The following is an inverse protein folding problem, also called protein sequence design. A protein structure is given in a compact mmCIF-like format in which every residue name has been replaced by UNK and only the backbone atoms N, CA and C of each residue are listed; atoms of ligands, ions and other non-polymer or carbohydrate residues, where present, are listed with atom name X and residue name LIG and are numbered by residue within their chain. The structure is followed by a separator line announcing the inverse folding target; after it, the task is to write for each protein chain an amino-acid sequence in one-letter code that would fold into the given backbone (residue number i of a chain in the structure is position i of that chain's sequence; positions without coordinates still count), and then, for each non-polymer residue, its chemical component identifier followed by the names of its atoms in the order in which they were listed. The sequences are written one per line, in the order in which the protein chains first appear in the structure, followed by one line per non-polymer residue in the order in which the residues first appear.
data_IF_804430341444
#
_entry.id   IF_804430341444
#
_cell.length_a   1.000
_cell.length_b   1.000
_cell.length_c   1.000
_cell.angle_alpha   90.00
_cell.angle_beta   90.00
_cell.angle_gamma   90.00
#
_symmetry.space_group_name_H-M   'P 1'
#
loop_
_entity.id
_entity.type
_entity.pdbx_description
1 polymer ?
#
# COMPACT_ATOMS: atom_id res chain seq x y z
N UNK A 1 5.21 6.60 -23.36
CA UNK A 1 4.43 5.13 -23.25
C UNK A 1 3.49 5.24 -22.27
N UNK A 2 1.89 4.44 -22.37
CA UNK A 2 1.06 4.08 -21.38
C UNK A 2 0.72 3.02 -21.09
N UNK A 3 0.97 2.18 -19.73
CA UNK A 3 0.41 0.90 -19.21
C UNK A 3 -0.84 1.44 -18.75
N UNK A 4 -1.79 0.27 -18.98
CA UNK A 4 -3.14 0.40 -18.59
C UNK A 4 -3.34 -1.30 -18.06
N UNK A 5 -4.68 -1.90 -17.31
CA UNK A 5 -5.26 -2.84 -16.89
C UNK A 5 -4.90 -4.03 -17.83
N UNK A 6 -5.18 -3.91 -19.43
CA UNK A 6 -5.08 -4.50 -20.49
C UNK A 6 -3.70 -4.44 -22.01
N UNK A 7 -3.21 -3.66 -21.44
CA UNK A 7 -2.50 -3.15 -22.20
C UNK A 7 -0.64 -2.77 -21.50
N UNK A 8 0.25 -2.80 -22.22
CA UNK A 8 1.79 -2.51 -21.70
C UNK A 8 2.29 -1.98 -22.60
N UNK A 9 2.59 -1.14 -22.54
CA UNK A 9 3.60 -0.57 -23.72
C UNK A 9 3.07 0.42 -24.73
N UNK A 10 1.75 1.34 -24.54
CA UNK A 10 1.19 1.61 -26.11
C UNK A 10 1.87 3.32 -26.29
N UNK A 11 2.68 3.45 -27.53
CA UNK A 11 3.39 4.91 -27.04
C UNK A 11 2.26 5.88 -27.94
N UNK A 12 2.43 7.29 -27.41
CA UNK A 12 1.40 7.82 -27.67
C UNK A 12 2.62 9.23 -28.25
N UNK A 13 2.78 10.26 -29.02
CA UNK A 13 2.97 11.55 -29.37
C UNK A 13 2.10 12.64 -28.92
N UNK A 14 2.84 13.48 -28.12
CA UNK A 14 2.60 14.78 -27.44
C UNK A 14 1.63 15.50 -29.09
N UNK A 15 1.12 16.75 -29.05
CA UNK A 15 0.69 17.36 -29.43
C UNK A 15 1.89 18.59 -29.72
N UNK A 16 1.45 19.26 -30.50
CA UNK A 16 2.33 20.38 -30.94
C UNK A 16 2.41 22.14 -29.17
N UNK A 17 1.15 21.56 -29.09
CA UNK A 17 0.88 21.79 -27.74
C UNK A 17 1.40 21.38 -26.01
N UNK A 18 2.29 19.92 -26.39
CA UNK A 18 2.08 19.41 -25.13
C UNK A 18 0.96 18.63 -24.48
N UNK A 19 -0.02 18.77 -25.18
CA UNK A 19 -0.97 17.80 -24.57
C UNK A 19 -1.37 16.77 -25.03
N UNK A 20 -1.93 15.62 -24.60
CA UNK A 20 -1.24 14.14 -24.60
C UNK A 20 -2.88 13.88 -24.66
N UNK A 21 -3.82 13.40 -25.72
CA UNK A 21 -4.85 13.00 -26.37
C UNK A 21 -4.93 11.44 -25.97
N UNK A 22 -5.60 10.74 -25.02
CA UNK A 22 -5.75 8.72 -24.77
C UNK A 22 -6.87 8.70 -24.83
N UNK A 23 -7.31 7.92 -26.11
CA UNK A 23 -8.80 7.19 -26.25
C UNK A 23 -9.06 5.78 -25.47
N UNK A 24 -7.44 4.96 -24.96
CA UNK A 24 -7.70 3.93 -24.59
C UNK A 24 -8.22 3.33 -22.91
N UNK A 25 -9.50 4.56 -22.24
CA UNK A 25 -9.16 4.81 -21.09
C UNK A 25 -10.94 3.85 -20.73
N UNK A 26 -10.96 2.56 -21.52
CA UNK A 26 -12.57 2.08 -21.73
C UNK A 26 -12.73 1.23 -20.62
N UNK A 27 -11.91 1.54 -19.98
CA UNK A 27 -11.66 -0.06 -18.68
C UNK A 27 -11.17 0.53 -17.53
N UNK A 28 -11.60 0.62 -16.23
CA UNK A 28 -11.79 1.16 -14.65
C UNK A 28 -10.70 0.54 -14.33
N UNK A 29 -9.35 1.53 -13.94
CA UNK A 29 -8.08 1.22 -13.18
C UNK A 29 -7.01 2.01 -13.02
N UNK A 30 -6.43 1.90 -12.70
CA UNK A 30 -4.46 2.77 -12.55
C UNK A 30 -3.93 2.50 -13.89
N UNK A 31 -4.01 4.14 -14.73
CA UNK A 31 -3.21 3.93 -15.77
C UNK A 31 -1.48 4.57 -15.80
N UNK A 32 -0.20 3.90 -16.19
CA UNK A 32 0.79 4.54 -16.02
C UNK A 32 1.53 5.19 -16.70
N UNK A 33 1.75 6.75 -16.82
CA UNK A 33 2.28 7.32 -18.15
C UNK A 33 3.71 7.35 -17.80
N UNK A 34 4.93 7.06 -18.37
CA UNK A 34 6.11 7.24 -18.58
C UNK A 34 6.16 7.87 -19.67
N UNK A 35 6.96 8.78 -19.38
CA UNK A 35 8.00 9.71 -20.17
C UNK A 35 9.02 9.91 -20.14
N UNK A 36 10.07 9.58 -21.68
CA UNK A 36 11.71 9.09 -21.34
C UNK A 36 12.48 9.88 -20.65
N UNK A 37 12.46 11.10 -20.06
CA UNK A 37 12.98 11.69 -19.26
C UNK A 37 11.87 12.30 -18.59
N UNK A 38 11.10 11.91 -17.75
CA UNK A 38 9.97 12.12 -16.51
C UNK A 38 9.91 11.26 -15.38
N UNK A 39 9.28 11.86 -14.30
CA UNK A 39 8.64 10.62 -13.60
C UNK A 39 7.91 9.77 -14.20
N UNK A 40 6.69 9.13 -13.58
CA UNK A 40 6.05 8.02 -14.08
C UNK A 40 4.67 8.89 -13.64
N UNK A 41 4.36 9.06 -14.06
CA UNK A 41 2.61 9.51 -13.43
C UNK A 41 1.52 8.85 -13.72
N UNK A 42 0.76 8.85 -12.36
CA UNK A 42 -0.24 7.77 -12.94
C UNK A 42 -1.57 8.45 -12.63
N UNK A 43 -2.55 7.96 -13.33
CA UNK A 43 -4.08 8.34 -13.14
C UNK A 43 -5.08 6.96 -13.26
N UNK A 44 -6.12 7.75 -12.42
CA UNK A 44 -7.28 6.77 -12.47
C UNK A 44 -8.28 7.08 -13.24
N UNK A 45 -9.12 6.06 -13.91
CA UNK A 45 -9.82 6.19 -14.76
C UNK A 45 -11.39 5.23 -13.87
N UNK A 46 -12.11 6.32 -13.81
CA UNK A 46 -13.19 5.74 -13.35
C UNK A 46 -14.13 6.08 -14.23
N UNK A 47 -15.30 4.78 -14.36
CA UNK A 47 -16.29 5.34 -15.38
C UNK A 47 -17.77 5.19 -14.65
N UNK A 48 -17.83 5.42 -13.66
CA UNK A 48 -19.05 5.58 -12.53
C UNK A 48 -19.47 7.61 -12.47
N UNK A 49 -18.09 8.19 -12.09
CA UNK A 49 -18.23 9.61 -11.96
C UNK A 49 -15.89 9.89 -12.01
N UNK A 50 -16.62 11.14 -12.53
CA UNK A 50 -14.99 11.62 -13.31
C UNK A 50 -14.38 12.37 -11.82
N UNK A 51 -15.18 12.73 -11.02
CA UNK A 51 -14.80 13.16 -10.05
C UNK A 51 -13.82 11.78 -8.86
N UNK A 52 -14.19 10.94 -8.87
CA UNK A 52 -13.76 9.78 -8.15
C UNK A 52 -12.51 9.14 -9.27
N UNK A 53 -11.86 10.18 -10.51
CA UNK A 53 -11.00 9.81 -11.19
C UNK A 53 -9.63 10.40 -10.67
N UNK A 54 -10.10 11.54 -9.72
CA UNK A 54 -8.90 12.25 -9.13
C UNK A 54 -8.21 11.90 -8.00
N UNK A 55 -7.20 11.14 -8.33
CA UNK A 55 -5.46 10.78 -7.25
C UNK A 55 -4.79 12.38 -7.29
N UNK A 56 -5.21 12.70 -7.84
CA UNK A 56 -4.22 14.10 -7.35
C UNK A 56 -3.46 14.37 -5.74
N UNK A 57 -2.39 14.36 -5.46
CA UNK A 57 -1.64 14.08 -4.34
C UNK A 57 -2.02 15.62 -3.60
N UNK A 58 -3.16 15.83 -2.73
CA UNK A 58 -3.45 16.95 -1.81
C UNK A 58 -2.30 17.24 -0.98
N UNK A 59 -2.01 18.52 -0.90
CA UNK A 59 -1.11 19.25 -0.01
C UNK A 59 -1.89 18.92 1.31
N UNK A 60 -2.98 18.90 1.64
CA UNK A 60 -3.67 19.36 2.96
C UNK A 60 -4.53 18.15 2.84
N UNK A 61 -5.03 17.35 3.97
CA UNK A 61 -6.36 16.87 4.15
C UNK A 61 -6.98 16.97 5.23
N UNK A 62 -7.94 17.56 5.07
CA UNK A 62 -8.88 18.06 6.23
C UNK A 62 -10.10 17.02 6.75
N UNK A 63 -9.83 16.26 7.97
CA UNK A 63 -10.58 14.75 8.12
C UNK A 63 -11.43 15.20 9.69
N UNK A 64 -12.75 15.23 9.38
CA UNK A 64 -13.61 15.95 10.13
C UNK A 64 -13.73 17.08 10.62
N UNK A 65 -13.05 18.18 9.78
CA UNK A 65 -12.45 19.53 10.46
C UNK A 65 -11.71 19.58 10.96
N UNK A 66 -10.82 18.99 11.31
CA UNK A 66 -9.43 19.15 11.31
C UNK A 66 -8.31 18.99 10.23
N UNK A 67 -7.11 19.66 10.31
CA UNK A 67 -6.16 19.75 9.58
C UNK A 67 -5.54 18.27 9.88
N UNK A 68 -5.25 17.19 8.96
CA UNK A 68 -4.38 16.27 8.80
C UNK A 68 -2.87 16.73 8.94
N UNK A 69 -2.37 16.80 9.60
CA UNK A 69 -0.95 17.32 10.17
C UNK A 69 -0.57 16.18 9.26
N UNK A 70 0.67 15.99 8.60
CA UNK A 70 1.42 15.07 8.10
C UNK A 70 2.51 14.36 9.10
N UNK A 71 1.93 12.88 9.50
CA UNK A 71 2.76 12.82 10.92
C UNK A 71 4.09 12.41 10.42
N UNK A 72 5.08 13.25 10.23
CA UNK A 72 6.89 12.77 10.61
C UNK A 72 6.78 11.70 11.33
N UNK A 73 6.03 11.15 11.85
CA UNK A 73 6.34 9.82 12.99
C UNK A 73 7.43 8.52 12.00
N UNK A 74 8.43 9.18 12.00
CA UNK A 74 9.55 7.91 11.48
C UNK A 74 8.46 6.39 12.10
N UNK A 75 8.19 6.06 11.32
CA UNK A 75 7.59 4.56 11.36
C UNK A 75 7.80 3.57 12.37
N UNK A 76 6.75 4.29 13.40
CA UNK A 76 6.64 3.95 14.95
C UNK A 76 7.41 2.45 15.05
N UNK A 77 8.30 2.01 15.52
CA UNK A 77 8.40 0.33 15.78
C UNK A 77 7.86 0.30 17.14
N UNK A 78 5.86 0.80 17.01
CA UNK A 78 5.45 0.43 18.16
C UNK A 78 5.08 -1.30 18.03
N UNK A 79 4.67 -1.78 16.96
CA UNK A 79 4.46 -3.12 16.78
C UNK A 79 5.36 -4.50 17.16
N UNK A 80 6.40 -4.31 18.24
CA UNK A 80 6.91 -5.44 18.85
C UNK A 80 6.24 -6.47 18.61
N UNK A 81 6.52 -7.68 17.98
CA UNK A 81 5.97 -8.80 18.02
C UNK A 81 6.40 -9.17 19.77
N UNK A 82 5.56 -9.16 20.30
CA UNK A 82 5.77 -9.95 22.08
C UNK A 82 5.41 -11.26 22.10
N UNK A 83 4.64 -11.76 21.49
CA UNK A 83 3.77 -12.83 21.15
C UNK A 83 4.61 -13.99 21.48
N UNK A 84 5.39 -14.10 20.15
CA UNK A 84 6.12 -15.51 20.36
C UNK A 84 7.20 -15.78 21.82
N UNK A 85 7.62 -14.51 22.22
CA UNK A 85 8.04 -14.67 23.47
C UNK A 85 7.39 -15.27 24.84
N UNK A 86 6.09 -14.69 24.84
CA UNK A 86 4.82 -15.29 25.51
C UNK A 86 4.44 -16.76 25.31
N UNK A 87 4.60 -17.31 23.59
CA UNK A 87 4.34 -19.22 23.53
C UNK A 87 5.53 -19.78 24.17
N UNK A 88 6.89 -19.22 23.85
CA UNK A 88 8.13 -19.47 24.27
C UNK A 88 7.91 -19.93 25.90
N UNK A 89 7.77 -18.82 26.89
CA UNK A 89 7.88 -19.06 27.83
C UNK A 89 6.45 -20.16 28.23
N UNK A 90 5.43 -20.26 27.76
CA UNK A 90 4.31 -20.88 28.00
C UNK A 90 4.43 -22.56 28.29
N UNK A 91 5.33 -22.38 26.83
CA UNK A 91 5.94 -24.00 26.38
C UNK A 91 6.98 -24.53 27.18
N UNK A 92 7.70 -23.41 27.84
CA UNK A 92 8.71 -23.88 28.78
C UNK A 92 8.44 -24.42 30.25
N UNK A 93 7.01 -23.71 30.47
CA UNK A 93 6.86 -23.65 32.14
C UNK A 93 6.10 -25.21 31.65
N UNK A 94 4.94 -25.89 30.96
CA UNK A 94 4.65 -26.97 30.32
C UNK A 94 5.86 -27.86 30.52
N UNK A 95 6.67 -27.82 29.84
CA UNK A 95 7.68 -29.22 29.53
C UNK A 95 8.26 -29.07 31.24
N UNK A 96 8.51 -27.82 31.99
CA UNK A 96 8.94 -27.94 33.22
C UNK A 96 7.41 -28.83 33.95
N UNK A 97 6.71 -28.68 34.25
CA UNK A 97 5.68 -29.44 34.73
C UNK A 97 5.50 -30.31 34.96
N UNK A 98 5.83 -30.97 33.13
CA UNK A 98 5.57 -32.80 32.51
C UNK A 98 7.03 -33.06 33.26
N UNK A 99 8.07 -32.92 32.96
CA UNK A 99 9.09 -33.36 33.56
C UNK A 99 9.62 -33.19 35.28
N UNK A 100 8.70 -32.00 36.25
CA UNK A 100 8.68 -32.74 37.55
C UNK A 100 7.65 -33.78 38.01
N UNK A 101 6.13 -33.43 37.12
CA UNK A 101 5.42 -34.77 37.50
C UNK A 101 6.20 -36.15 37.08
N UNK A 102 6.75 -36.03 36.34
CA UNK A 102 7.43 -37.49 35.52
C UNK A 102 8.53 -37.85 36.48
N UNK A 103 9.37 -36.93 37.41
CA UNK A 103 10.17 -37.85 38.42
C UNK A 103 9.64 -37.71 39.62
N UNK A 104 8.55 -37.01 39.61
CA UNK A 104 7.63 -37.37 40.96
C UNK A 104 7.11 -38.44 40.77
N UNK A 105 6.52 -39.39 39.67
CA UNK A 105 5.98 -40.56 39.62
C UNK A 105 6.78 -42.00 39.66
N UNK A 106 8.70 -41.58 39.08
CA UNK A 106 9.25 -42.66 39.25
C UNK A 106 9.51 -42.84 40.07
N UNK A 107 9.39 -42.29 41.28
CA UNK A 107 10.13 -42.19 42.70
C UNK A 107 9.20 -42.73 43.26
#
# INVERSE_FOLDING_TARGET
RIDGPDFSGMEIKSNSSGSIRFPGTGRVGVYNLSVAAGAIRLFAVNLLDTHESNIEPLREIVFAGQPVEAQERALSRANLPLWPFLVGLALVLACLEWLIYNLKVRI
#
